data_IF_505001054080
#
_entry.id   IF_505001054080
#
_cell.length_a   1.000
_cell.length_b   1.000
_cell.length_c   1.000
_cell.angle_alpha   90.00
_cell.angle_beta   90.00
_cell.angle_gamma   90.00
#
_symmetry.space_group_name_H-M   'P 1'
#
loop_
_entity.id
_entity.type
_entity.pdbx_description
1 polymer ?
#
# COMPACT_ATOMS: atom_id res chain seq x y z
N UNK A 1 -5.71 5.74 -11.88
CA UNK A 1 -4.58 4.60 -12.25
C UNK A 1 -3.34 4.83 -13.14
N UNK A 2 -2.59 4.63 -12.93
CA UNK A 2 -1.42 5.13 -14.02
C UNK A 2 -1.56 4.37 -15.29
N UNK A 3 -1.71 4.84 -16.54
CA UNK A 3 -1.46 4.04 -17.76
C UNK A 3 -0.61 3.55 -18.49
N UNK A 4 -0.81 2.11 -18.11
CA UNK A 4 0.46 1.07 -19.17
C UNK A 4 1.44 1.37 -18.00
N UNK A 5 1.33 1.24 -17.06
CA UNK A 5 2.72 1.32 -16.17
C UNK A 5 2.73 -0.18 -14.99
N UNK A 6 1.27 -0.35 -15.00
CA UNK A 6 0.68 -1.73 -14.15
C UNK A 6 0.30 -2.65 -15.11
N UNK A 7 0.61 -2.89 -16.48
CA UNK A 7 -0.04 -3.68 -17.40
C UNK A 7 0.17 -4.84 -17.52
N UNK A 8 1.34 -5.15 -16.56
CA UNK A 8 2.20 -6.50 -16.88
C UNK A 8 1.39 -7.45 -15.58
N UNK A 9 1.43 -8.81 -15.77
CA UNK A 9 0.99 -9.80 -14.55
C UNK A 9 1.67 -9.86 -13.55
N UNK A 10 0.86 -9.27 -12.24
CA UNK A 10 1.04 -9.39 -10.77
C UNK A 10 0.37 -9.44 -9.57
N UNK A 11 0.54 -9.15 -8.93
CA UNK A 11 -0.24 -9.60 -7.48
C UNK A 11 0.24 -8.44 -6.78
N UNK A 12 -1.11 -8.28 -5.81
CA UNK A 12 -1.13 -6.71 -4.78
C UNK A 12 -0.95 -7.54 -3.88
N UNK A 13 -0.51 -7.86 -2.80
CA UNK A 13 -0.16 -7.56 -1.54
C UNK A 13 -1.17 -6.92 -0.39
N UNK A 14 -2.29 -6.95 -0.49
CA UNK A 14 -2.82 -5.78 0.74
C UNK A 14 -2.83 -6.01 2.47
N UNK A 15 -2.17 -5.82 3.30
CA UNK A 15 -2.01 -5.32 4.63
C UNK A 15 -2.82 -4.61 5.01
N UNK A 16 -4.11 -4.54 5.31
CA UNK A 16 -5.22 -4.38 5.69
C UNK A 16 -4.81 -3.72 7.81
N UNK A 17 -4.89 -2.63 8.07
CA UNK A 17 -4.52 -2.14 9.14
C UNK A 17 -5.93 -1.71 9.83
N UNK A 18 -7.26 -1.19 8.77
CA UNK A 18 -8.20 -1.09 9.34
C UNK A 18 -9.18 -2.72 9.39
N UNK A 19 -10.19 -2.96 10.49
CA UNK A 19 -10.97 -3.55 10.36
C UNK A 19 -11.75 -4.14 9.45
N UNK A 20 -11.64 -5.64 9.00
CA UNK A 20 -12.34 -6.17 7.80
C UNK A 20 -14.01 -5.79 7.76
N UNK A 21 -14.90 -5.65 8.73
CA UNK A 21 -16.20 -5.51 8.52
C UNK A 21 -16.12 -3.69 7.61
N UNK A 22 -15.12 -2.71 8.12
CA UNK A 22 -15.12 -1.15 7.63
C UNK A 22 -14.78 -1.72 6.23
N UNK A 23 -13.57 -2.02 5.75
CA UNK A 23 -13.21 -2.40 4.47
C UNK A 23 -14.50 -2.59 3.91
N UNK A 24 -15.02 -3.84 3.91
CA UNK A 24 -16.46 -3.85 3.29
C UNK A 24 -17.42 -3.09 2.95
N UNK A 25 -17.13 -2.19 3.86
CA UNK A 25 -17.98 -1.19 3.60
C UNK A 25 -18.02 0.16 2.55
N UNK A 26 -16.75 -0.31 1.80
CA UNK A 26 -16.51 0.62 0.88
C UNK A 26 -17.55 0.00 -0.59
N UNK A 27 -18.24 0.46 -1.05
CA UNK A 27 -18.83 -0.44 -1.86
C UNK A 27 -19.09 0.07 -3.50
N UNK A 28 -19.27 -0.94 -4.37
CA UNK A 28 -19.15 -0.54 -6.04
C UNK A 28 -20.28 0.13 -6.30
N UNK A 29 -20.34 0.92 -7.39
CA UNK A 29 -21.10 1.74 -7.41
C UNK A 29 -20.69 2.46 -9.14
N UNK A 30 -21.37 3.60 -9.42
CA UNK A 30 -21.41 4.00 -10.62
C UNK A 30 -19.77 5.24 -10.72
N UNK A 31 -19.39 5.49 -9.96
CA UNK A 31 -17.76 6.44 -10.30
C UNK A 31 -16.72 6.00 -10.39
N UNK A 32 -15.54 6.41 -10.12
CA UNK A 32 -14.51 5.76 -11.09
C UNK A 32 -13.89 4.67 -10.35
N UNK A 33 -13.45 3.96 -10.98
CA UNK A 33 -12.99 2.62 -10.59
C UNK A 33 -13.84 1.68 -10.11
N UNK A 34 -15.08 1.98 -10.47
CA UNK A 34 -16.61 1.23 -10.07
C UNK A 34 -16.88 1.17 -8.74
N UNK A 35 -16.46 2.50 -7.86
CA UNK A 35 -16.97 2.42 -6.45
C UNK A 35 -18.44 3.46 -6.05
N UNK A 36 -19.10 3.50 -5.35
CA UNK A 36 -20.33 3.99 -5.16
C UNK A 36 -19.51 5.66 -4.93
N UNK A 37 -19.78 6.71 -5.63
CA UNK A 37 -19.62 7.65 -5.30
C UNK A 37 -19.61 8.82 -3.81
N UNK A 38 -20.28 8.58 -2.94
CA UNK A 38 -20.06 8.77 -1.46
C UNK A 38 -18.85 7.82 -0.79
N UNK A 39 -18.39 6.52 -1.20
CA UNK A 39 -17.27 5.86 -0.89
C UNK A 39 -16.12 6.76 -1.26
N UNK A 40 -16.11 6.83 -2.61
CA UNK A 40 -15.35 7.37 -3.95
C UNK A 40 -14.85 8.95 -3.02
N UNK A 41 -16.17 9.88 -2.58
CA UNK A 41 -15.18 10.82 -2.23
C UNK A 41 -15.02 11.23 -0.94
N UNK A 42 -15.49 10.03 0.32
CA UNK A 42 -14.57 9.85 1.45
C UNK A 42 -13.09 9.28 1.09
N UNK A 43 -12.96 8.49 0.25
CA UNK A 43 -11.79 7.86 0.09
C UNK A 43 -10.63 8.84 -0.63
N UNK A 44 -10.77 9.88 -0.80
CA UNK A 44 -9.99 10.99 -1.39
C UNK A 44 -10.13 11.95 -0.65
N UNK A 45 -10.65 12.01 1.03
CA UNK A 45 -10.22 13.07 2.02
C UNK A 45 -8.72 13.13 2.04
N UNK A 46 -8.20 14.11 2.60
CA UNK A 46 -6.68 14.09 2.87
C UNK A 46 -6.12 13.32 4.16
N UNK A 47 -5.67 12.65 3.83
CA UNK A 47 -4.90 12.57 5.28
C UNK A 47 -3.60 13.38 5.78
N UNK A 48 -3.76 14.14 6.94
CA UNK A 48 -3.29 14.76 7.11
C UNK A 48 -1.64 14.99 6.85
N UNK A 49 -1.02 15.95 6.68
CA UNK A 49 0.69 15.69 5.37
C UNK A 49 1.44 15.15 7.25
N UNK A 50 1.67 15.08 8.54
CA UNK A 50 2.06 14.69 9.31
C UNK A 50 2.29 13.15 9.37
N UNK A 51 0.97 12.65 8.98
CA UNK A 51 0.91 11.75 8.98
C UNK A 51 0.84 10.51 7.74
N UNK A 52 1.18 11.07 6.60
CA UNK A 52 1.63 10.70 5.07
C UNK A 52 2.58 10.93 4.98
N UNK A 53 3.58 9.48 4.47
CA UNK A 53 4.83 9.22 3.71
C UNK A 53 5.16 10.28 2.53
N UNK A 54 5.84 11.05 2.05
CA UNK A 54 6.56 11.97 1.31
C UNK A 54 6.12 11.40 0.28
N UNK A 55 6.26 12.15 -1.09
CA UNK A 55 5.79 11.34 -2.61
C UNK A 55 4.80 10.58 -2.71
N UNK A 56 4.10 10.07 -2.00
CA UNK A 56 2.94 9.54 -2.17
C UNK A 56 1.99 10.16 -2.68
N UNK A 57 1.39 10.32 -3.96
CA UNK A 57 -0.03 11.29 -4.32
C UNK A 57 -1.20 10.19 -4.90
N UNK A 58 -2.20 10.72 -4.50
CA UNK A 58 -3.87 10.31 -4.89
C UNK A 58 -3.61 10.42 -6.44
N UNK A 59 -3.56 9.46 -7.37
CA UNK A 59 -3.45 8.95 -8.92
C UNK A 59 -4.85 8.44 -9.26
N UNK A 60 -5.88 8.88 -8.19
CA UNK A 60 -7.01 8.52 -8.58
C UNK A 60 -7.47 7.20 -8.99
N UNK A 61 -6.91 5.76 -7.79
CA UNK A 61 -6.98 4.64 -7.89
C UNK A 61 -7.81 4.24 -6.87
N UNK A 62 -9.02 4.65 -6.30
CA UNK A 62 -10.03 4.21 -5.36
C UNK A 62 -11.04 2.98 -5.81
N UNK A 63 -10.65 1.35 -5.40
CA UNK A 63 -11.17 0.87 -5.63
C UNK A 63 -12.27 0.20 -4.43
N UNK A 64 -13.40 -0.21 -5.05
CA UNK A 64 -14.26 -1.06 -3.65
C UNK A 64 -13.62 -2.32 -3.08
N UNK A 65 -14.07 -2.17 -1.98
CA UNK A 65 -13.38 -3.09 -0.79
C UNK A 65 -11.94 -3.13 -0.18
N UNK A 66 -11.12 -1.77 -0.94
CA UNK A 66 -10.25 -1.67 -0.60
C UNK A 66 -9.57 -0.13 0.29
N UNK A 67 -9.34 1.07 -0.76
CA UNK A 67 -9.84 2.43 -0.84
C UNK A 67 -9.29 3.20 -1.25
N UNK A 68 -8.72 3.91 -1.47
CA UNK A 68 -7.57 5.35 -2.33
C UNK A 68 -6.12 4.27 -2.39
N UNK A 69 -5.77 4.45 -3.28
CA UNK A 69 -4.21 3.92 -3.61
C UNK A 69 -3.54 5.40 -3.56
N UNK A 70 -2.68 5.71 -2.95
CA UNK A 70 -1.58 6.69 -3.07
C UNK A 70 -0.09 5.75 -3.20
N UNK A 71 0.03 6.77 -3.92
CA UNK A 71 1.30 6.13 -5.40
C UNK A 71 3.17 7.00 -5.07
N UNK A 72 3.72 6.15 -5.21
CA UNK A 72 5.20 6.91 -5.16
C UNK A 72 5.51 7.42 -6.51
N UNK A 73 5.42 8.16 -7.17
CA UNK A 73 5.66 9.12 -8.11
C UNK A 73 7.50 9.07 -8.43
N UNK A 74 8.14 8.98 -7.63
CA UNK A 74 9.72 8.56 -8.19
C UNK A 74 10.13 7.41 -7.53
N UNK A 75 8.89 6.90 -7.89
CA UNK A 75 9.81 4.92 -8.51
C UNK A 75 10.24 4.93 -9.67
N UNK A 76 10.89 3.47 -9.78
CA UNK A 76 11.49 3.78 -11.11
C UNK A 76 10.20 3.29 -12.28
N UNK A 77 9.19 2.84 -12.10
CA UNK A 77 8.21 2.50 -13.05
C UNK A 77 8.28 4.06 -13.64
N UNK A 78 8.06 4.98 -12.83
CA UNK A 78 7.72 6.59 -13.40
C UNK A 78 9.03 7.43 -14.35
N UNK A 79 10.17 6.57 -14.31
CA UNK A 79 11.52 7.40 -14.79
C UNK A 79 11.93 6.23 -15.81
N UNK A 80 10.97 5.70 -16.58
CA UNK A 80 11.15 4.92 -17.75
C UNK A 80 12.40 3.50 -17.54
N UNK A 81 12.21 2.58 -16.54
CA UNK A 81 12.43 1.82 -16.20
C UNK A 81 10.71 0.95 -16.04
N UNK A 82 11.28 -0.82 -16.27
CA UNK A 82 9.72 -1.44 -16.27
C UNK A 82 9.72 -1.53 -14.64
N UNK A 83 8.25 -1.54 -14.51
CA UNK A 83 7.75 -2.19 -13.09
C UNK A 83 8.52 -3.65 -13.07
N UNK A 84 8.56 -3.89 -11.44
CA UNK A 84 8.89 -5.10 -11.26
C UNK A 84 8.08 -5.50 -9.87
N UNK A 85 8.79 -4.67 -8.68
CA UNK A 85 7.77 -3.78 -7.51
C UNK A 85 7.54 -2.84 -7.01
N UNK A 86 6.59 -2.40 -6.16
CA UNK A 86 6.34 -1.30 -5.77
C UNK A 86 5.62 -1.27 -4.30
N UNK A 87 5.77 -0.22 -4.01
CA UNK A 87 4.82 0.02 -2.30
C UNK A 87 3.80 1.16 -2.80
N UNK A 88 2.77 0.80 -1.89
CA UNK A 88 1.68 1.90 -2.13
C UNK A 88 0.85 2.06 -0.49
N UNK A 89 0.71 3.21 -0.28
CA UNK A 89 -0.08 3.73 0.87
C UNK A 89 -1.85 3.64 0.54
N UNK A 90 -2.66 2.57 1.61
CA UNK A 90 -3.73 3.02 1.45
C UNK A 90 -4.46 4.00 2.47
N UNK A 91 -5.53 4.99 1.86
CA UNK A 91 -5.89 5.59 2.54
C UNK A 91 -7.73 5.41 2.25
N UNK A 92 -8.41 5.97 3.67
CA UNK A 92 -9.91 6.32 3.63
C UNK A 92 -10.33 7.06 4.56
N UNK A 93 -11.08 8.14 4.56
CA UNK A 93 -11.31 9.13 5.68
C UNK A 93 -10.57 10.01 6.33
N UNK A 94 -9.39 10.40 5.30
CA UNK A 94 -8.48 10.98 5.86
C UNK A 94 -7.37 9.98 6.57
N UNK A 95 -7.32 8.64 6.65
CA UNK A 95 -6.55 7.82 7.49
C UNK A 95 -5.64 7.00 6.39
N UNK A 96 -4.71 6.26 7.07
CA UNK A 96 -3.78 5.71 6.35
C UNK A 96 -4.79 4.04 7.05
N UNK A 97 -5.27 2.93 5.88
CA UNK A 97 -6.14 2.12 6.03
C UNK A 97 -5.41 0.34 5.80
N UNK A 98 -4.68 0.81 5.08
CA UNK A 98 -3.72 -0.33 4.64
C UNK A 98 -2.70 -0.22 3.56
N UNK A 99 -1.43 -1.21 3.67
CA UNK A 99 -0.25 -1.11 3.10
C UNK A 99 -0.16 -1.88 2.31
N UNK A 100 0.47 -1.98 1.02
CA UNK A 100 0.21 -3.15 -0.51
C UNK A 100 1.10 -2.70 -0.78
N UNK A 101 1.78 -4.14 -1.23
CA UNK A 101 3.37 -4.43 -2.10
C UNK A 101 2.74 -4.82 -3.97
N UNK A 102 2.77 -4.36 -4.32
CA UNK A 102 2.71 -4.41 -5.72
C UNK A 102 3.82 -5.64 -6.14
N UNK A 103 3.74 -6.77 -7.15
CA UNK A 103 4.98 -7.86 -7.16
C UNK A 103 4.45 -8.48 -8.61
N UNK A 104 5.62 -8.02 -9.82
CA UNK A 104 4.72 -8.71 -11.28
C UNK A 104 5.31 -10.27 -10.62
N UNK A 105 4.81 -11.15 -11.60
CA UNK A 105 4.92 -12.29 -11.62
C UNK A 105 6.25 -12.49 -12.39
N UNK A 106 7.31 -12.14 -13.08
CA UNK A 106 8.17 -12.32 -13.51
C UNK A 106 9.47 -12.14 -12.60
N UNK A 107 9.11 -11.25 -11.71
CA UNK A 107 10.31 -10.95 -10.10
C UNK A 107 9.73 -12.59 -9.40
N UNK A 108 8.98 -13.16 -9.31
CA UNK A 108 8.78 -14.49 -8.96
C UNK A 108 8.99 -15.80 -9.66
N UNK A 109 9.21 -15.14 -10.63
CA UNK A 109 9.87 -16.33 -11.77
C UNK A 109 10.82 -16.39 -11.29
N UNK A 110 11.47 -15.32 -11.48
CA UNK A 110 13.16 -14.79 -11.55
C UNK A 110 13.76 -15.99 -10.36
N UNK A 111 13.14 -15.19 -9.33
CA UNK A 111 13.30 -15.58 -7.64
C UNK A 111 13.62 -17.47 -7.48
N UNK A 112 12.39 -18.04 -8.42
CA UNK A 112 12.16 -19.55 -8.28
C UNK A 112 13.62 -20.20 -9.25
N UNK A 113 13.47 -19.20 -10.98
CA UNK A 113 14.41 -19.69 -11.14
C UNK A 113 16.31 -19.59 -10.85
N UNK A 114 16.64 -18.72 -9.93
CA UNK A 114 17.81 -18.05 -9.49
C UNK A 114 18.27 -16.93 -9.87
N UNK A 115 17.58 -16.13 -10.79
CA UNK A 115 18.18 -15.10 -11.43
C UNK A 115 17.78 -13.64 -10.97
N UNK A 116 16.72 -13.59 -9.83
CA UNK A 116 16.43 -12.64 -9.03
C UNK A 116 16.47 -13.62 -7.40
N UNK A 117 16.99 -12.35 -6.79
CA UNK A 117 17.33 -12.98 -5.21
C UNK A 117 16.68 -11.88 -4.50
N UNK A 118 16.59 -12.53 -2.97
CA UNK A 118 15.46 -12.29 -2.10
C UNK A 118 15.70 -11.25 -1.78
N UNK A 119 14.67 -10.21 -1.37
CA UNK A 119 14.70 -8.98 -1.27
C UNK A 119 13.97 -8.26 -0.02
N UNK A 120 14.74 -7.38 0.65
CA UNK A 120 14.15 -6.62 1.85
C UNK A 120 14.24 -5.25 1.45
N UNK A 121 12.84 -4.52 1.29
CA UNK A 121 12.83 -3.05 0.58
C UNK A 121 12.36 -2.08 1.73
N UNK A 122 13.44 -1.38 2.45
CA UNK A 122 12.92 -0.77 3.09
C UNK A 122 11.57 0.77 2.73
N UNK A 123 10.93 1.20 3.32
CA UNK A 123 10.32 2.03 2.19
C UNK A 123 9.81 3.53 2.99
N UNK A 124 9.04 4.75 2.65
CA UNK A 124 9.58 6.16 3.36
C UNK A 124 8.34 5.78 4.35
N UNK A 125 8.40 6.31 5.78
CA UNK A 125 7.44 6.45 6.42
C UNK A 125 7.08 7.99 7.22
N UNK A 126 5.75 8.22 7.51
CA UNK A 126 5.36 9.32 8.03
C UNK A 126 6.39 10.27 9.15
N UNK A 127 6.10 11.17 8.81
CA UNK A 127 6.43 11.65 10.14
C UNK A 127 6.28 11.29 11.53
N UNK A 128 4.82 10.99 11.53
CA UNK A 128 4.50 11.01 13.15
C UNK A 128 3.38 10.26 12.48
N UNK A 129 2.50 9.03 13.36
CA UNK A 129 2.03 8.53 13.69
C UNK A 129 0.87 8.79 14.56
N UNK A 130 -0.65 8.14 13.78
CA UNK A 130 -1.87 9.11 14.52
C UNK A 130 -2.09 8.24 16.36
N UNK A 131 -1.47 6.47 15.85
CA UNK A 131 -2.00 5.83 16.76
C UNK A 131 -0.33 5.30 17.45
N UNK A 132 -0.33 4.81 18.27
CA UNK A 132 0.58 4.47 18.99
C UNK A 132 0.81 2.64 18.41
N UNK A 133 1.83 2.34 18.14
CA UNK A 133 2.18 1.01 17.95
C UNK A 133 3.37 0.32 17.13
N UNK A 134 3.48 -0.87 16.75
CA UNK A 134 4.47 -1.65 16.28
C UNK A 134 4.52 -1.09 14.62
N UNK A 135 4.77 -0.15 13.91
CA UNK A 135 4.78 -0.02 12.46
C UNK A 135 6.13 -0.65 11.59
N UNK A 136 5.33 -1.40 10.84
CA UNK A 136 6.98 -2.03 9.65
C UNK A 136 7.33 -1.02 9.04
N UNK A 137 9.19 -1.14 8.75
CA UNK A 137 9.75 0.07 7.72
C UNK A 137 10.49 -1.14 6.36
N UNK A 138 10.03 -1.78 6.53
CA UNK A 138 10.47 -2.65 5.32
C UNK A 138 9.42 -3.83 4.99
N UNK A 139 9.52 -4.30 3.51
CA UNK A 139 8.80 -5.43 3.38
C UNK A 139 9.88 -6.05 2.62
N UNK A 140 9.30 -7.57 2.37
CA UNK A 140 10.67 -8.96 1.71
C UNK A 140 9.73 -9.86 1.05
N UNK A 141 10.82 -9.67 0.15
CA UNK A 141 10.02 -10.44 -0.92
C UNK A 141 10.87 -11.72 -0.86
N UNK A 142 10.55 -12.96 -0.73
CA UNK A 142 11.58 -14.08 -0.78
C UNK A 142 11.09 -15.72 -1.50
N UNK A 143 12.01 -16.23 -2.09
CA UNK A 143 11.09 -17.70 -2.52
C UNK A 143 11.93 -18.71 -1.60
N UNK A 144 11.29 -19.59 -1.17
CA UNK A 144 11.46 -20.46 -0.17
C UNK A 144 11.80 -22.38 -0.63
N UNK A 145 12.82 -22.56 -1.34
CA UNK A 145 13.08 -23.79 -1.97
C UNK A 145 12.73 -24.89 -1.27
N UNK A 146 13.05 -24.68 -0.24
CA UNK A 146 12.22 -25.99 0.84
C UNK A 146 10.68 -26.31 1.19
N UNK A 147 10.57 -25.24 0.61
CA UNK A 147 8.42 -24.94 0.80
C UNK A 147 7.87 -25.29 -0.79
N UNK A 148 8.47 -24.89 -1.66
CA UNK A 148 8.27 -24.40 -3.13
C UNK A 148 7.50 -23.20 -3.00
N UNK A 149 7.63 -22.70 -2.25
CA UNK A 149 6.44 -21.28 -2.26
C UNK A 149 7.31 -19.85 -1.95
N UNK A 150 6.39 -19.22 -2.11
CA UNK A 150 6.67 -17.64 -1.57
C UNK A 150 6.62 -16.79 -0.55
N UNK A 151 7.26 -16.04 -0.31
CA UNK A 151 6.90 -15.06 1.41
C UNK A 151 6.88 -13.63 0.77
N UNK A 152 5.83 -12.97 0.84
CA UNK A 152 5.78 -11.19 0.99
C UNK A 152 5.49 -11.10 2.59
N UNK A 153 6.70 -10.67 3.26
CA UNK A 153 6.01 -10.05 4.34
C UNK A 153 6.77 -8.79 4.61
N UNK A 154 5.64 -8.16 5.81
CA UNK A 154 6.04 -6.99 6.59
C UNK A 154 7.17 -7.47 7.29
N UNK A 155 8.30 -6.26 7.76
CA UNK A 155 9.03 -6.44 8.91
C UNK A 155 9.92 -5.69 9.12
N UNK A 156 10.97 -5.48 10.24
CA UNK A 156 11.65 -4.45 10.90
C UNK A 156 10.59 -3.52 11.62
N UNK A 157 9.73 -4.08 12.17
CA UNK A 157 8.73 -3.40 12.92
C UNK A 157 9.42 -2.14 14.13
N UNK A 158 9.45 -1.30 14.08
CA UNK A 158 9.69 -0.08 15.03
C UNK A 158 8.35 0.22 16.32
N UNK A 159 8.21 0.57 17.56
CA UNK A 159 7.34 1.18 17.97
C UNK A 159 7.71 2.44 17.46
N UNK A 160 6.36 2.80 17.54
CA UNK A 160 6.11 4.61 17.06
C UNK A 160 4.91 5.33 18.97
N UNK A 161 5.65 6.21 18.70
CA UNK A 161 4.35 7.10 19.90
C UNK A 161 3.33 7.60 18.98
N UNK A 162 2.40 6.98 19.06
CA UNK A 162 1.23 8.16 18.75
C UNK A 162 0.63 9.77 19.17
N UNK A 163 0.41 10.68 17.91
CA UNK A 163 0.55 12.22 18.24
C UNK A 163 -1.32 12.15 18.10
N UNK A 164 -1.70 11.59 18.39
CA UNK A 164 -3.51 11.63 17.74
C UNK A 164 -4.00 13.58 17.62
N UNK A 165 -5.11 13.54 16.89
CA UNK A 165 -5.13 14.90 16.28
C UNK A 165 -6.52 15.35 17.70
N UNK A 166 -5.79 16.62 18.34
CA UNK A 166 -6.31 17.31 19.34
C UNK A 166 -7.36 17.22 19.62
N UNK A 167 -8.46 17.07 18.56
CA UNK A 167 -9.95 16.59 18.59
C UNK A 167 -10.35 15.21 18.88
N UNK A 168 -9.95 14.22 18.66
CA UNK A 168 -9.98 12.84 18.83
C UNK A 168 -10.10 12.53 20.21
N UNK A 169 -10.72 11.63 20.26
CA UNK A 169 -10.50 10.92 22.01
C UNK A 169 -9.28 10.02 21.29
N UNK A 170 -8.73 9.43 22.86
CA UNK A 170 -8.31 8.58 22.79
C UNK A 170 -8.86 7.14 22.61
N UNK A 171 -8.38 6.20 22.15
CA UNK A 171 -9.10 4.95 21.74
C UNK A 171 -8.29 3.83 22.96
#
# INVERSE_FOLDING_TARGET
MPVGVYNVPHFDFHFYIQPLAERNQIRPGPCPMLTKCDDYKRAKLPVPERYRAPDFSDVDAVEPAMANHLIDLTSPEFHGRPFTHTWIYGQYDGEITFYEAMITKAWFDGQRAGTTGDICVPFRQPREWQLAGWYPTSYCVAYRENRDDYTVALSDFRYREGSPRKSEPSR
#
